data_IF_348586781370
#
_entry.id   IF_348586781370
#
_cell.length_a   1.000
_cell.length_b   1.000
_cell.length_c   1.000
_cell.angle_alpha   90.00
_cell.angle_beta   90.00
_cell.angle_gamma   90.00
#
_symmetry.space_group_name_H-M   'P 1'
#
loop_
_entity.id
_entity.type
_entity.pdbx_description
1 polymer ?
#
# COMPACT_ATOMS: atom_id res chain seq x y z
N UNK A 1 3.46 -12.41 4.30
CA UNK A 1 3.87 -11.20 3.65
C UNK A 1 3.28 -11.76 2.21
N UNK A 2 2.27 -10.81 1.45
CA UNK A 2 1.92 -11.30 0.21
C UNK A 2 1.53 -10.02 -0.43
N UNK A 3 1.90 -10.18 -1.91
CA UNK A 3 2.46 -8.77 -2.82
C UNK A 3 0.75 -9.70 -3.88
N UNK A 4 0.59 -8.42 -4.36
CA UNK A 4 -0.50 -9.12 -5.90
C UNK A 4 -0.31 -8.44 -6.88
N UNK A 5 -0.30 -8.95 -7.69
CA UNK A 5 -0.53 -8.09 -9.24
C UNK A 5 -1.87 -8.33 -9.58
N UNK A 6 -3.13 -7.20 -10.08
CA UNK A 6 -3.96 -7.65 -10.60
C UNK A 6 -4.18 -7.20 -11.59
N UNK A 7 -5.04 -7.59 -13.16
CA UNK A 7 -5.45 -7.50 -14.46
C UNK A 7 -7.15 -7.47 -13.85
N UNK A 8 -7.83 -6.03 -13.56
CA UNK A 8 -9.42 -5.97 -13.37
C UNK A 8 -9.62 -5.72 -14.62
N UNK A 9 -11.03 -5.92 -15.08
CA UNK A 9 -11.78 -5.35 -15.80
C UNK A 9 -13.04 -4.25 -15.33
N UNK A 10 -12.69 -3.05 -15.96
CA UNK A 10 -13.90 -1.89 -15.47
C UNK A 10 -14.89 -1.60 -15.43
N UNK A 11 -15.92 -2.01 -14.64
CA UNK A 11 -17.40 -1.62 -14.64
C UNK A 11 -17.90 -0.48 -15.92
N UNK A 12 -19.15 -0.88 -16.68
CA UNK A 12 -19.61 0.52 -17.38
C UNK A 12 -19.77 1.20 -16.01
N UNK A 13 -19.47 2.73 -16.30
CA UNK A 13 -20.68 3.83 -15.32
C UNK A 13 -21.68 3.83 -14.83
N UNK A 14 -22.48 3.77 -14.04
CA UNK A 14 -23.95 3.72 -13.72
C UNK A 14 -24.96 4.76 -14.11
N UNK A 15 -25.81 4.35 -14.30
CA UNK A 15 -26.84 5.06 -15.31
C UNK A 15 -26.84 5.86 -14.20
N UNK A 16 -26.92 7.24 -15.16
CA UNK A 16 -26.75 8.88 -14.40
C UNK A 16 -25.89 9.95 -14.20
N UNK A 17 -24.40 8.58 -14.50
CA UNK A 17 -23.03 9.12 -14.35
C UNK A 17 -23.06 10.76 -15.79
N UNK A 18 -23.98 10.25 -16.46
CA UNK A 18 -23.62 11.15 -17.94
C UNK A 18 -23.72 12.43 -17.50
N UNK A 19 -24.27 12.67 -16.47
CA UNK A 19 -24.50 14.78 -15.98
C UNK A 19 -23.80 14.98 -14.95
N UNK A 20 -22.94 14.20 -14.48
CA UNK A 20 -21.49 14.61 -13.77
C UNK A 20 -20.23 15.44 -14.49
N UNK A 21 -19.91 16.55 -14.08
CA UNK A 21 -18.55 16.78 -14.24
C UNK A 21 -17.57 16.20 -15.34
N UNK A 22 -17.07 16.45 -16.44
CA UNK A 22 -15.62 15.75 -16.87
C UNK A 22 -14.81 15.72 -15.59
N UNK A 23 -14.15 13.62 -15.42
CA UNK A 23 -13.31 14.14 -14.29
C UNK A 23 -13.60 13.38 -12.77
N UNK A 24 -15.22 13.69 -12.57
CA UNK A 24 -15.83 12.92 -11.10
C UNK A 24 -15.74 11.53 -11.63
N UNK A 25 -15.96 11.07 -12.47
CA UNK A 25 -16.52 9.50 -12.66
C UNK A 25 -14.86 9.15 -13.40
N UNK A 26 -14.04 8.18 -12.71
CA UNK A 26 -12.62 7.91 -13.45
C UNK A 26 -13.13 5.99 -12.97
N UNK A 27 -12.44 5.45 -13.18
CA UNK A 27 -12.08 4.10 -13.98
C UNK A 27 -11.57 3.36 -12.61
N UNK A 28 -10.42 4.36 -12.37
CA UNK A 28 -9.75 3.91 -11.25
C UNK A 28 -9.47 5.58 -10.05
N UNK A 29 -8.90 4.99 -8.79
CA UNK A 29 -8.54 5.95 -7.64
C UNK A 29 -7.13 5.88 -7.43
N UNK A 30 -6.92 6.75 -6.70
CA UNK A 30 -5.53 6.78 -6.12
C UNK A 30 -5.84 7.28 -4.56
N UNK A 31 -7.19 7.38 -4.41
CA UNK A 31 -7.75 7.84 -2.90
C UNK A 31 -7.31 9.30 -2.29
N UNK A 32 -6.80 10.20 -3.88
CA UNK A 32 -6.47 11.28 -3.20
C UNK A 32 -7.54 12.20 -3.18
N UNK A 33 -7.68 13.33 -1.78
CA UNK A 33 -8.07 14.21 -1.97
C UNK A 33 -7.69 15.03 -3.23
N UNK A 34 -8.71 15.53 -4.17
CA UNK A 34 -8.55 16.97 -5.36
C UNK A 34 -9.48 17.71 -4.97
N UNK A 35 -8.81 18.86 -5.59
CA UNK A 35 -9.56 20.05 -5.24
C UNK A 35 -10.69 19.95 -6.60
N UNK A 36 -11.89 20.62 -5.92
CA UNK A 36 -13.13 20.52 -7.08
C UNK A 36 -13.14 22.10 -8.00
N UNK A 37 -12.01 22.64 -7.49
CA UNK A 37 -12.60 23.74 -8.34
C UNK A 37 -10.36 24.52 -8.08
N UNK A 38 -9.76 25.82 -8.95
CA UNK A 38 -9.03 26.05 -8.49
C UNK A 38 -7.60 25.77 -9.55
N UNK A 39 -6.55 26.09 -9.66
CA UNK A 39 -5.62 25.65 -10.38
C UNK A 39 -5.17 24.21 -9.74
N UNK A 40 -4.94 23.21 -10.23
CA UNK A 40 -4.97 21.95 -10.23
C UNK A 40 -2.68 21.92 -9.57
N UNK A 41 -2.63 21.80 -8.38
CA UNK A 41 -1.65 21.82 -7.70
C UNK A 41 -2.11 20.08 -7.26
N UNK A 42 -2.04 19.01 -8.41
CA UNK A 42 -1.64 17.99 -8.01
C UNK A 42 -0.43 17.26 -7.81
N UNK A 43 -0.40 16.04 -7.63
CA UNK A 43 1.08 15.18 -7.38
C UNK A 43 2.22 15.77 -8.20
N UNK A 44 3.00 16.47 -8.02
CA UNK A 44 4.36 16.92 -9.08
C UNK A 44 4.71 15.47 -9.15
N UNK A 45 4.96 14.58 -8.88
CA UNK A 45 5.56 12.91 -9.21
C UNK A 45 3.84 12.32 -8.79
N UNK A 46 3.62 11.00 -9.87
CA UNK A 46 2.59 9.94 -9.77
C UNK A 46 3.02 8.97 -9.33
N UNK A 47 2.31 8.71 -8.38
CA UNK A 47 3.52 7.06 -7.22
C UNK A 47 2.79 5.94 -7.87
N UNK A 48 3.66 5.21 -8.23
CA UNK A 48 3.56 3.81 -9.02
C UNK A 48 3.20 2.89 -8.22
N UNK A 49 3.25 2.70 -6.84
CA UNK A 49 3.66 1.94 -5.91
C UNK A 49 2.61 2.05 -4.97
N UNK A 50 1.79 1.38 -4.34
CA UNK A 50 1.50 1.14 -2.92
C UNK A 50 1.79 0.05 -1.72
N UNK A 51 1.60 0.40 -0.66
CA UNK A 51 2.38 0.21 0.79
C UNK A 51 1.38 0.29 1.56
N UNK A 52 0.44 -1.02 2.44
CA UNK A 52 -0.12 -1.25 3.23
C UNK A 52 0.41 -1.80 4.40
N UNK A 53 0.28 -1.25 5.20
CA UNK A 53 0.43 -1.50 6.87
C UNK A 53 -0.66 -1.78 7.56
N UNK A 54 -0.67 -2.72 8.54
CA UNK A 54 -1.70 -2.71 9.61
C UNK A 54 -0.76 -2.39 10.98
N UNK A 55 -1.35 -1.41 11.25
CA UNK A 55 -0.84 -0.32 12.32
C UNK A 55 -1.62 -0.58 13.86
N UNK A 56 -0.72 -0.61 15.02
CA UNK A 56 -1.07 -0.25 16.43
C UNK A 56 0.03 1.19 16.86
N UNK A 57 -0.03 1.59 17.32
CA UNK A 57 0.40 2.93 18.47
C UNK A 57 1.93 2.25 18.96
N UNK A 58 1.80 0.87 19.77
CA UNK A 58 2.89 0.57 20.04
C UNK A 58 4.05 0.00 19.34
N UNK A 59 3.59 -0.22 17.74
CA UNK A 59 4.62 -0.53 16.89
C UNK A 59 4.77 0.99 15.93
N UNK A 60 4.55 2.31 16.02
CA UNK A 60 5.24 3.34 15.44
C UNK A 60 6.24 3.50 15.02
N UNK A 61 7.12 3.05 15.66
CA UNK A 61 8.64 3.33 16.04
C UNK A 61 8.98 2.50 14.63
N UNK A 62 8.71 0.99 15.03
CA UNK A 62 9.08 0.13 13.70
C UNK A 62 8.16 0.70 12.19
N UNK A 63 7.02 1.32 12.18
CA UNK A 63 6.71 1.67 10.98
C UNK A 63 7.32 2.95 10.35
N UNK A 64 7.92 3.91 11.61
CA UNK A 64 8.62 4.98 10.89
C UNK A 64 9.84 4.55 10.59
N UNK A 65 11.02 3.37 11.05
CA UNK A 65 11.49 2.62 10.29
C UNK A 65 11.53 2.36 9.12
N UNK A 66 9.82 1.52 8.69
CA UNK A 66 9.94 0.94 7.54
C UNK A 66 9.56 1.91 6.44
N UNK A 67 9.02 2.91 6.81
CA UNK A 67 8.11 3.98 5.42
C UNK A 67 9.92 4.55 5.52
N UNK A 68 10.83 4.88 6.00
CA UNK A 68 11.97 4.99 5.23
C UNK A 68 12.61 4.92 4.39
N UNK A 69 12.11 3.55 3.87
CA UNK A 69 12.28 2.56 2.75
C UNK A 69 12.22 2.56 1.94
N UNK A 70 11.09 3.24 1.67
CA UNK A 70 10.03 3.25 0.67
C UNK A 70 10.58 5.27 0.10
N UNK A 71 10.63 4.97 -1.25
CA UNK A 71 10.90 6.11 -1.99
C UNK A 71 9.49 6.66 -2.41
N UNK A 72 9.53 8.28 -2.84
CA UNK A 72 8.44 8.97 -3.16
C UNK A 72 7.30 8.23 -4.29
N UNK A 73 8.03 6.85 -5.01
CA UNK A 73 6.90 6.19 -5.66
C UNK A 73 5.84 5.32 -5.15
N UNK A 74 5.90 5.96 -3.82
CA UNK A 74 5.05 4.72 -2.94
C UNK A 74 3.98 5.91 -2.27
N UNK A 75 2.65 5.45 -2.12
CA UNK A 75 2.03 5.56 -1.74
C UNK A 75 1.63 4.45 -0.16
N UNK A 76 1.53 5.70 1.07
CA UNK A 76 1.60 5.14 2.22
C UNK A 76 0.53 4.63 2.49
N UNK A 77 -0.62 3.58 2.80
CA UNK A 77 -1.31 3.34 3.90
C UNK A 77 -1.35 2.55 4.64
N UNK A 78 -1.79 3.20 5.98
CA UNK A 78 -2.26 2.89 7.25
C UNK A 78 -3.71 2.59 7.97
N UNK A 79 -3.18 1.33 7.96
CA UNK A 79 -4.72 0.47 8.64
C UNK A 79 -4.47 0.25 9.57
N UNK A 80 -5.40 1.74 11.04
CA UNK A 80 -5.73 1.35 11.82
C UNK A 80 -6.48 0.46 12.78
N UNK A 81 -5.81 -0.47 13.55
CA UNK A 81 -7.20 -1.59 14.35
C UNK A 81 -7.08 -0.69 15.46
N UNK A 82 -6.33 0.20 16.30
CA UNK A 82 -6.45 0.05 17.61
C UNK A 82 -7.53 1.88 17.82
N UNK A 83 -7.85 2.38 16.44
CA UNK A 83 -7.93 3.74 16.43
C UNK A 83 -7.68 4.61 16.67
N UNK A 84 -6.26 4.68 16.98
CA UNK A 84 -5.40 5.83 17.34
C UNK A 84 -5.18 6.54 16.46
N UNK A 85 -5.31 7.12 14.99
CA UNK A 85 -4.99 7.87 13.95
C UNK A 85 -4.31 8.86 14.41
N UNK A 86 -4.42 10.31 15.24
CA UNK A 86 -4.40 11.20 15.28
C UNK A 86 -2.90 11.24 16.35
N UNK A 87 -2.26 9.90 17.11
CA UNK A 87 -1.77 9.84 17.53
C UNK A 87 0.03 9.70 16.54
N UNK A 88 -0.07 9.47 15.21
CA UNK A 88 0.58 9.11 13.86
C UNK A 88 0.86 10.80 13.27
N UNK A 89 0.58 12.00 14.07
CA UNK A 89 0.33 13.18 13.72
C UNK A 89 2.05 13.91 13.75
N UNK A 90 2.82 13.12 14.81
CA UNK A 90 3.89 13.25 15.71
C UNK A 90 5.02 13.14 14.18
N UNK A 91 4.70 12.19 12.85
CA UNK A 91 5.26 12.36 12.00
C UNK A 91 5.06 12.83 10.80
N UNK A 92 5.80 14.24 10.22
CA UNK A 92 5.56 14.67 8.91
C UNK A 92 4.87 13.70 7.71
N UNK A 93 5.58 12.47 7.31
CA UNK A 93 5.44 11.62 6.75
C UNK A 93 3.74 11.28 6.54
N UNK A 94 3.54 10.88 8.33
CA UNK A 94 1.91 10.36 8.48
C UNK A 94 0.95 11.49 8.15
N UNK A 95 0.82 12.59 8.01
CA UNK A 95 0.22 13.66 7.20
C UNK A 95 -0.20 13.67 5.66
N UNK A 96 0.55 12.92 5.16
CA UNK A 96 0.38 12.96 3.99
C UNK A 96 0.02 11.36 3.60
N UNK A 97 -0.12 10.17 4.16
CA UNK A 97 -0.30 9.09 4.41
C UNK A 97 -2.04 8.60 4.62
N UNK A 98 -2.25 7.80 3.57
CA UNK A 98 -3.68 7.56 4.02
C UNK A 98 -4.23 6.54 5.19
N UNK A 99 -4.93 7.12 6.12
CA UNK A 99 -5.64 6.44 7.13
C UNK A 99 -6.77 6.26 7.07
N UNK A 100 -6.70 4.33 7.48
CA UNK A 100 -8.30 3.84 7.29
C UNK A 100 -8.61 3.14 9.14
N UNK A 101 -9.31 3.59 9.65
CA UNK A 101 -9.30 3.19 11.21
C UNK A 101 -10.80 2.35 11.50
N UNK A 102 -10.70 1.26 11.60
CA UNK A 102 -11.47 0.36 12.47
C UNK A 102 -11.49 -0.35 13.27
N UNK A 103 -11.64 -0.33 14.45
CA UNK A 103 -11.45 -0.99 15.55
C UNK A 103 -10.93 -2.85 15.68
N UNK A 104 -10.49 -3.66 16.19
CA UNK A 104 -10.62 -5.18 16.39
C UNK A 104 -10.38 -5.83 15.07
N UNK A 105 -9.85 -5.12 13.56
CA UNK A 105 -9.74 -5.82 12.54
C UNK A 105 -8.89 -6.45 12.01
N UNK A 106 -8.77 -7.36 11.25
CA UNK A 106 -7.34 -8.04 10.72
C UNK A 106 -7.08 -7.21 9.54
N UNK A 107 -5.72 -7.37 8.95
CA UNK A 107 -5.07 -7.29 7.62
C UNK A 107 -6.07 -7.68 6.37
N UNK A 108 -6.36 -8.98 6.55
CA UNK A 108 -7.00 -8.99 5.34
C UNK A 108 -8.93 -8.59 5.22
N UNK A 109 -9.17 -8.17 6.58
CA UNK A 109 -10.27 -7.45 6.40
C UNK A 109 -10.27 -6.38 5.94
N UNK A 110 -9.33 -5.01 6.57
CA UNK A 110 -8.99 -3.94 5.03
C UNK A 110 -8.98 -4.09 4.29
N UNK A 111 -7.86 -4.94 3.65
CA UNK A 111 -7.22 -5.01 2.57
C UNK A 111 -8.63 -5.56 1.60
N UNK A 112 -9.60 -6.62 2.07
CA UNK A 112 -10.85 -7.18 1.04
C UNK A 112 -11.90 -5.23 0.56
N UNK A 113 -11.89 -4.49 1.45
CA UNK A 113 -12.51 -3.36 1.52
C UNK A 113 -12.08 -2.40 1.10
N UNK A 114 -10.83 -2.18 1.27
CA UNK A 114 -10.06 -1.04 0.83
C UNK A 114 -9.59 -0.82 -0.09
N UNK A 115 -8.88 -1.89 -0.56
CA UNK A 115 -7.87 -2.31 -1.97
C UNK A 115 -8.85 -3.15 -3.12
N UNK A 116 -9.92 -2.24 -3.22
CA UNK A 116 -10.77 -2.60 -4.39
C UNK A 116 -10.72 -2.29 -5.79
N UNK A 117 -10.84 -3.63 -6.22
CA UNK A 117 -10.22 -3.59 -7.85
C UNK A 117 -9.70 -2.14 -8.85
N UNK A 118 -10.11 -0.97 -8.22
CA UNK A 118 -10.23 0.10 -9.16
C UNK A 118 -9.41 1.32 -8.65
N UNK A 119 -8.73 0.52 -7.04
CA UNK A 119 -7.94 1.55 -6.06
C UNK A 119 -6.24 0.85 -6.66
N UNK A 120 -6.47 -0.84 -7.00
CA UNK A 120 -5.31 -1.45 -6.70
C UNK A 120 -4.71 -1.80 -8.21
N UNK A 121 -5.18 -1.37 -9.35
CA UNK A 121 -5.47 -1.23 -10.85
C UNK A 121 -4.61 0.13 -11.13
N UNK A 122 -4.78 1.10 -10.09
CA UNK A 122 -3.82 2.49 -10.48
C UNK A 122 -2.31 2.07 -10.30
N UNK A 123 -1.93 0.71 -9.31
CA UNK A 123 -0.47 0.60 -8.92
C UNK A 123 -0.06 -0.38 -9.79
N UNK A 124 1.22 -0.63 -9.90
CA UNK A 124 1.72 -1.43 -10.51
C UNK A 124 2.22 -2.65 -9.60
N UNK A 125 2.26 -2.19 -8.48
CA UNK A 125 2.41 -3.18 -7.16
C UNK A 125 1.88 -2.52 -5.78
N UNK A 126 1.73 -3.81 -5.01
CA UNK A 126 1.67 -3.21 -3.83
C UNK A 126 2.10 -3.94 -2.71
N UNK A 127 1.93 -3.96 -1.53
CA UNK A 127 2.84 -4.29 -0.43
C UNK A 127 2.21 -4.52 0.76
N UNK A 128 1.25 -5.86 0.93
CA UNK A 128 0.58 -5.77 2.21
C UNK A 128 0.95 -6.58 3.47
N UNK A 129 1.62 -5.46 4.13
CA UNK A 129 2.82 -5.36 5.21
C UNK A 129 1.80 -5.61 6.88
N UNK A 130 2.78 -5.98 7.67
CA UNK A 130 2.38 -6.34 9.05
C UNK A 130 3.21 -5.10 9.84
N UNK A 131 2.88 -4.40 11.17
CA UNK A 131 3.71 -4.25 12.19
C UNK A 131 5.21 -4.39 12.24
N UNK A 132 4.99 -6.15 12.27
CA UNK A 132 6.15 -6.62 13.01
C UNK A 132 7.05 -7.18 11.61
N UNK A 133 7.72 -6.13 10.85
CA UNK A 133 8.69 -6.88 9.88
C UNK A 133 10.10 -6.18 10.28
N UNK A 134 11.03 -7.57 10.23
CA UNK A 134 12.52 -6.83 10.20
C UNK A 134 12.93 -6.63 8.62
N UNK A 135 12.98 -5.11 8.82
CA UNK A 135 13.46 -4.19 7.74
C UNK A 135 14.56 -3.71 7.70
N UNK A 136 15.83 -4.20 8.42
CA UNK A 136 17.01 -3.33 8.70
C UNK A 136 17.80 -3.77 7.31
N UNK A 137 17.79 -4.54 6.46
CA UNK A 137 18.83 -4.54 5.40
C UNK A 137 17.31 -4.75 3.93
N UNK A 138 15.97 -4.20 3.98
CA UNK A 138 15.16 -4.11 2.73
C UNK A 138 15.45 -3.31 1.98
N UNK A 139 15.20 -3.23 0.86
CA UNK A 139 15.43 -1.92 0.00
C UNK A 139 14.06 -2.36 -1.42
N UNK A 140 13.40 -1.07 -0.87
CA UNK A 140 12.13 -1.64 -1.78
C UNK A 140 11.92 -1.35 -3.04
N UNK A 141 12.97 -0.87 -3.88
CA UNK A 141 13.20 -0.61 -5.40
C UNK A 141 14.42 -1.76 -5.71
N UNK A 142 14.76 -1.92 -5.51
CA UNK A 142 15.91 -3.25 -5.94
C UNK A 142 14.77 -5.00 -5.72
N UNK A 143 14.09 -4.73 -4.49
CA UNK A 143 12.70 -5.65 -4.00
C UNK A 143 12.21 -5.76 -5.92
N UNK A 144 11.14 -4.80 -6.43
CA UNK A 144 10.43 -4.20 -7.07
C UNK A 144 11.58 -4.80 -8.58
N UNK A 145 12.89 -4.64 -9.02
CA UNK A 145 13.30 -5.17 -10.01
C UNK A 145 12.88 -6.72 -10.06
N UNK A 146 13.62 -7.48 -8.81
CA UNK A 146 13.79 -8.73 -8.77
C UNK A 146 12.55 -9.26 -9.41
N UNK A 147 11.62 -9.03 -8.84
CA UNK A 147 9.98 -9.12 -9.05
C UNK A 147 9.70 -9.00 -10.40
N UNK A 148 9.67 -7.73 -11.19
CA UNK A 148 9.71 -7.71 -12.62
C UNK A 148 10.51 -8.70 -13.01
N UNK A 149 11.60 -8.56 -13.04
CA UNK A 149 12.76 -9.83 -13.45
C UNK A 149 12.23 -11.17 -13.97
N UNK A 150 11.90 -11.54 -12.75
CA UNK A 150 11.14 -12.83 -12.61
C UNK A 150 9.67 -12.85 -12.94
N UNK A 151 9.11 -12.11 -13.10
CA UNK A 151 7.54 -11.86 -13.31
C UNK A 151 6.84 -12.48 -12.01
N UNK A 152 7.53 -12.72 -11.01
CA UNK A 152 6.28 -12.53 -9.68
C UNK A 152 5.22 -12.27 -9.36
N UNK A 153 4.30 -12.52 -9.55
CA UNK A 153 2.51 -11.98 -9.42
C UNK A 153 2.10 -12.03 -7.84
N UNK A 154 3.01 -13.07 -7.02
CA UNK A 154 2.50 -12.90 -5.24
C UNK A 154 4.48 -13.26 -4.99
N UNK A 155 5.25 -12.09 -3.91
CA UNK A 155 6.46 -13.31 -3.35
C UNK A 155 6.33 -12.36 -2.32
N UNK A 156 7.41 -12.58 -1.32
CA UNK A 156 7.69 -12.39 0.18
C UNK A 156 9.40 -12.67 -0.04
N UNK A 157 9.68 -11.39 0.01
CA UNK A 157 11.46 -11.13 0.92
C UNK A 157 11.53 -12.03 1.79
N UNK A 158 12.73 -12.38 1.42
CA UNK A 158 13.12 -13.02 2.82
C UNK A 158 14.05 -12.56 3.64
N UNK A 159 13.63 -12.32 4.75
CA UNK A 159 13.61 -11.02 5.88
C UNK A 159 15.31 -11.99 6.74
N UNK A 160 15.28 -12.90 6.70
CA UNK A 160 16.55 -13.90 7.71
C UNK A 160 17.96 -13.27 7.52
N UNK A 161 19.08 -12.87 8.31
CA UNK A 161 20.25 -12.77 8.24
C UNK A 161 20.74 -13.69 8.87
N UNK A 162 21.41 -14.69 7.89
CA UNK A 162 22.64 -15.17 8.12
C UNK A 162 22.09 -16.67 8.50
N UNK A 163 21.35 -17.19 8.45
CA UNK A 163 21.40 -19.08 8.37
C UNK A 163 21.12 -19.60 7.23
N UNK A 164 21.71 -20.37 6.51
CA UNK A 164 21.71 -21.16 5.22
C UNK A 164 20.58 -21.06 4.90
N UNK A 165 19.72 -20.94 4.03
CA UNK A 165 19.11 -21.25 2.88
C UNK A 165 17.93 -22.72 3.82
N UNK A 166 16.78 -22.02 4.25
CA UNK A 166 15.58 -22.78 4.78
C UNK A 166 14.89 -23.43 3.49
N UNK A 167 15.85 -24.35 3.05
CA UNK A 167 14.91 -25.29 2.13
C UNK A 167 15.76 -26.93 2.15
N UNK A 168 15.52 -27.11 3.23
CA UNK A 168 15.90 -28.79 3.91
C UNK A 168 14.16 -29.42 3.37
N UNK A 169 13.47 -29.17 2.48
CA UNK A 169 12.21 -29.34 2.40
C UNK A 169 11.81 -30.61 2.14
N UNK A 170 12.12 -31.74 2.13
CA UNK A 170 12.18 -33.01 2.37
C UNK A 170 12.96 -34.16 3.00
N UNK A 171 14.14 -33.81 3.94
CA UNK A 171 14.99 -34.52 4.45
C UNK A 171 14.21 -35.33 5.72
N UNK A 172 13.74 -36.19 5.58
CA UNK A 172 13.30 -37.79 6.66
C UNK A 172 12.79 -37.50 7.78
#
# INVERSE_FOLDING_TARGET
MKFLRFMFRVPTNPKGAERLPPGIVVSETDLYLRRLWGPSEDLTIQPRYLVTFTVGYSQKANIDAAVKKFSENFIIMLFHYDGRTTKWDEFEWSKRAIHVSVREQTKWWYAKRFLHPDVVARYDYIFIWDEDLGIEHFNAEAYIELVRKHGLEISQPGLELDRGLTWQMTKR
#
